data_IF_522333319918
#
_entry.id   IF_522333319918
#
_cell.length_a   1.000
_cell.length_b   1.000
_cell.length_c   1.000
_cell.angle_alpha   90.00
_cell.angle_beta   90.00
_cell.angle_gamma   90.00
#
_symmetry.space_group_name_H-M   'P 1'
#
loop_
_entity.id
_entity.type
_entity.pdbx_description
1 polymer ?
#
# COMPACT_ATOMS: atom_id res chain seq x y z
N UNK A 1 -4.18 -5.40 11.13
CA UNK A 1 -4.29 -3.99 11.10
C UNK A 1 -4.82 -3.23 12.13
N UNK A 2 -5.92 -3.82 12.32
CA UNK A 2 -6.96 -3.53 13.79
C UNK A 2 -6.16 -4.15 15.10
N UNK A 3 -5.87 -5.25 15.17
CA UNK A 3 -5.11 -5.63 16.75
C UNK A 3 -3.92 -4.66 16.86
N UNK A 4 -3.51 -4.25 16.18
CA UNK A 4 -2.32 -3.18 15.93
C UNK A 4 -2.53 -1.80 16.38
N UNK A 5 -4.14 -1.24 16.69
CA UNK A 5 -4.18 -0.04 16.88
C UNK A 5 -4.40 0.73 15.73
N UNK A 6 -4.44 -0.04 14.25
CA UNK A 6 -3.96 0.70 12.70
C UNK A 6 -5.79 0.97 12.67
N UNK A 7 -6.42 0.20 12.56
CA UNK A 7 -7.80 0.80 11.95
C UNK A 7 -8.85 0.61 13.17
N UNK A 8 -9.86 0.95 13.34
CA UNK A 8 -10.98 0.72 14.40
C UNK A 8 -11.23 -0.30 15.05
N UNK A 9 -10.89 -0.73 15.94
CA UNK A 9 -11.57 -2.13 16.80
C UNK A 9 -12.67 -2.75 16.73
N UNK A 10 -13.76 -2.34 15.56
CA UNK A 10 -14.57 -2.79 15.44
C UNK A 10 -14.04 -3.80 13.99
N UNK A 11 -13.16 -3.76 13.01
CA UNK A 11 -12.86 -5.05 12.50
C UNK A 11 -12.14 -5.73 13.63
N UNK A 12 -11.68 -5.73 14.08
CA UNK A 12 -10.48 -6.58 15.40
C UNK A 12 -11.84 -7.93 16.34
N UNK A 13 -12.90 -7.46 15.69
CA UNK A 13 -14.06 -8.12 16.20
C UNK A 13 -14.35 -9.68 15.63
N UNK A 14 -13.85 -10.86 16.75
CA UNK A 14 -14.16 -12.01 16.30
C UNK A 14 -15.47 -12.54 16.40
N UNK A 15 -15.85 -13.29 16.02
CA UNK A 15 -17.24 -14.21 15.76
C UNK A 15 -16.44 -15.35 17.10
N UNK A 16 -18.26 -16.09 17.36
CA UNK A 16 -17.61 -17.27 18.75
C UNK A 16 -16.79 -18.20 17.71
N UNK A 17 -16.46 -18.22 16.67
CA UNK A 17 -15.41 -19.58 15.97
C UNK A 17 -14.26 -19.14 16.05
N UNK A 18 -14.12 -17.35 16.02
CA UNK A 18 -12.63 -16.89 16.10
C UNK A 18 -12.57 -16.38 14.38
N UNK A 19 -13.72 -16.11 14.15
CA UNK A 19 -13.40 -15.25 12.56
C UNK A 19 -14.53 -14.15 12.37
N UNK A 20 -13.32 -13.28 11.83
CA UNK A 20 -13.65 -11.53 11.27
C UNK A 20 -14.54 -11.51 10.82
N UNK A 21 -15.79 -11.93 11.18
CA UNK A 21 -16.73 -11.99 10.11
C UNK A 21 -17.12 -10.30 9.06
N UNK A 22 -16.71 -9.12 10.17
CA UNK A 22 -17.05 -8.30 9.42
C UNK A 22 -15.91 -7.74 8.64
N UNK A 23 -14.40 -8.14 8.49
CA UNK A 23 -13.57 -7.85 7.55
C UNK A 23 -13.58 -8.97 6.44
N UNK A 24 -14.57 -9.82 6.74
CA UNK A 24 -14.88 -10.26 5.15
C UNK A 24 -15.82 -9.97 4.70
N UNK A 25 -16.81 -9.45 5.30
CA UNK A 25 -18.34 -8.89 4.62
C UNK A 25 -17.69 -7.62 3.63
N UNK A 26 -16.50 -6.59 4.03
CA UNK A 26 -15.84 -5.33 4.37
C UNK A 26 -15.19 -6.30 2.46
N UNK A 27 -14.57 -7.00 2.83
CA UNK A 27 -13.58 -7.61 1.61
C UNK A 27 -14.53 -8.08 0.42
N UNK A 28 -15.29 -8.87 1.08
CA UNK A 28 -16.77 -9.13 -0.37
C UNK A 28 -16.86 -8.04 -0.81
N UNK A 29 -17.36 -7.25 -0.02
CA UNK A 29 -18.26 -5.65 -0.58
C UNK A 29 -17.31 -5.23 -1.76
N UNK A 30 -15.68 -5.42 -1.39
CA UNK A 30 -14.97 -4.49 -2.10
C UNK A 30 -14.48 -5.69 -3.61
N UNK A 31 -14.76 -6.76 -3.73
CA UNK A 31 -15.06 -7.67 -4.35
C UNK A 31 -16.01 -7.85 -5.35
N UNK A 32 -17.37 -7.29 -4.85
CA UNK A 32 -18.97 -6.96 -5.49
C UNK A 32 -18.51 -5.21 -5.91
N UNK A 33 -17.85 -4.20 -5.19
CA UNK A 33 -17.46 -3.50 -6.26
C UNK A 33 -16.29 -3.13 -7.67
N UNK A 34 -15.64 -4.15 -7.87
CA UNK A 34 -14.95 -4.61 -8.90
C UNK A 34 -15.75 -5.26 -9.89
N UNK A 35 -16.73 -6.11 -9.89
CA UNK A 35 -17.28 -7.12 -10.69
C UNK A 35 -17.79 -6.46 -11.82
N UNK A 36 -17.78 -5.05 -12.33
CA UNK A 36 -17.73 -4.50 -13.61
C UNK A 36 -16.43 -4.36 -14.08
N UNK A 37 -15.30 -5.06 -13.81
CA UNK A 37 -14.52 -4.91 -14.49
C UNK A 37 -13.82 -5.78 -15.14
N UNK A 38 -13.37 -6.15 -16.03
CA UNK A 38 -12.78 -7.67 -16.94
C UNK A 38 -11.40 -8.10 -15.72
N UNK A 39 -11.53 -9.58 -16.12
CA UNK A 39 -9.50 -9.91 -15.02
C UNK A 39 -8.63 -8.89 -15.20
N UNK A 40 -8.34 -9.16 -16.54
CA UNK A 40 -7.09 -8.34 -17.40
C UNK A 40 -7.11 -7.07 -16.34
N UNK A 41 -8.28 -6.16 -16.49
CA UNK A 41 -8.42 -5.16 -15.91
C UNK A 41 -7.77 -4.98 -14.71
N UNK A 42 -8.37 -6.29 -13.59
CA UNK A 42 -8.01 -6.14 -11.90
C UNK A 42 -7.02 -6.24 -12.09
N UNK A 43 -6.20 -7.39 -12.46
CA UNK A 43 -4.55 -7.66 -12.34
C UNK A 43 -4.13 -6.25 -12.84
N UNK A 44 -4.13 -5.01 -13.92
CA UNK A 44 -3.76 -4.35 -14.11
C UNK A 44 -3.83 -3.25 -12.76
N UNK A 45 -5.07 -3.21 -12.29
CA UNK A 45 -4.91 -2.27 -10.89
C UNK A 45 -4.43 -2.77 -9.81
N UNK A 46 -4.16 -3.84 -9.69
CA UNK A 46 -3.50 -4.47 -8.57
C UNK A 46 -2.31 -4.60 -8.98
N UNK A 47 -1.60 -4.62 -9.68
CA UNK A 47 0.10 -4.19 -10.35
C UNK A 47 -0.07 -2.75 -10.41
N UNK A 48 -0.55 -2.10 -11.09
CA UNK A 48 -0.59 -0.24 -10.61
C UNK A 48 -0.33 -0.46 -9.57
N UNK A 49 -0.98 -0.64 -8.23
CA UNK A 49 -0.94 0.01 -6.63
C UNK A 49 -0.50 -0.77 -6.24
N UNK A 50 0.58 -1.59 -6.80
CA UNK A 50 1.57 -2.83 -6.66
C UNK A 50 2.98 -1.86 -6.69
N UNK A 51 3.02 -1.15 -8.06
CA UNK A 51 3.89 -0.44 -8.21
C UNK A 51 4.52 0.63 -7.54
N UNK A 52 3.21 1.51 -7.20
CA UNK A 52 3.31 2.62 -6.55
C UNK A 52 3.46 2.30 -5.01
N UNK A 53 3.19 1.01 -4.57
CA UNK A 53 3.45 0.92 -3.06
C UNK A 53 5.12 0.24 -2.80
N UNK A 54 5.52 0.08 -4.03
CA UNK A 54 7.17 -0.25 -4.43
C UNK A 54 8.00 1.11 -4.05
N UNK A 55 7.17 1.94 -5.04
CA UNK A 55 8.06 3.40 -5.01
C UNK A 55 7.93 4.43 -3.65
N UNK A 56 7.03 3.82 -2.89
CA UNK A 56 7.12 4.62 -1.52
C UNK A 56 7.70 3.11 -0.48
N UNK A 57 7.54 2.34 -0.72
CA UNK A 57 8.96 1.34 0.05
C UNK A 57 9.96 1.77 -0.50
N UNK A 58 10.63 2.21 -1.51
CA UNK A 58 12.11 2.64 -1.88
C UNK A 58 12.48 4.10 -1.28
N UNK A 59 11.06 5.12 -1.62
CA UNK A 59 11.37 6.06 -0.73
C UNK A 59 11.60 6.09 0.79
N UNK A 60 10.91 5.45 1.19
CA UNK A 60 11.03 5.19 2.85
C UNK A 60 12.32 3.82 2.86
N UNK A 61 12.81 3.23 2.77
CA UNK A 61 14.14 2.93 2.70
C UNK A 61 14.81 3.62 2.49
N UNK A 62 15.21 4.66 1.81
CA UNK A 62 16.22 6.13 1.68
C UNK A 62 15.94 7.12 2.58
N UNK A 63 14.57 7.30 2.77
CA UNK A 63 14.60 8.71 3.93
C UNK A 63 15.02 7.59 5.44
N UNK A 64 14.60 6.68 5.71
CA UNK A 64 14.89 5.89 6.98
C UNK A 64 16.95 5.60 6.93
N UNK A 65 16.96 5.51 5.73
CA UNK A 65 18.58 4.99 6.02
C UNK A 65 19.23 6.70 6.08
N UNK A 66 18.42 7.73 5.83
CA UNK A 66 19.44 8.96 6.51
C UNK A 66 18.84 9.65 7.24
N UNK A 67 17.57 9.40 7.90
CA UNK A 67 17.13 9.55 9.29
C UNK A 67 17.73 8.45 10.70
N UNK A 68 17.42 7.43 10.23
CA UNK A 68 17.93 6.82 11.16
C UNK A 68 19.24 6.22 10.75
N UNK A 69 20.44 6.14 10.75
CA UNK A 69 21.76 5.88 10.10
C UNK A 69 21.55 4.88 11.28
N UNK A 70 21.71 4.79 12.47
CA UNK A 70 22.23 3.86 13.60
C UNK A 70 21.20 2.87 14.04
N UNK A 71 20.44 2.75 13.21
CA UNK A 71 19.07 1.68 13.01
C UNK A 71 19.69 0.44 12.76
N UNK A 72 19.53 -0.95 14.00
CA UNK A 72 20.10 -2.36 13.44
C UNK A 72 19.55 -2.72 12.69
N UNK A 73 20.51 -2.84 11.19
CA UNK A 73 19.94 -3.79 9.80
C UNK A 73 20.69 -4.69 10.01
N UNK A 74 20.25 -5.67 9.35
CA UNK A 74 20.49 -6.95 9.49
C UNK A 74 21.18 -7.52 8.49
N UNK A 75 20.70 -7.27 7.42
CA UNK A 75 21.14 -7.25 5.97
C UNK A 75 21.33 -5.73 5.51
N UNK A 76 22.86 -5.34 5.22
CA UNK A 76 23.58 -4.42 4.46
C UNK A 76 23.86 -4.06 3.47
N UNK A 77 23.34 -3.16 2.27
CA UNK A 77 23.99 -2.91 1.29
C UNK A 77 25.24 -2.17 1.21
N UNK A 78 26.27 -3.11 0.29
CA UNK A 78 27.55 -2.38 0.72
C UNK A 78 27.90 -1.39 0.25
N UNK A 79 27.36 -0.45 -0.82
CA UNK A 79 27.26 0.11 -1.50
C UNK A 79 27.44 1.73 -0.92
N UNK A 80 27.20 1.83 0.49
CA UNK A 80 26.56 3.30 1.14
C UNK A 80 25.42 3.45 0.67
N UNK A 81 25.27 4.78 1.22
CA UNK A 81 23.77 5.82 0.68
C UNK A 81 23.66 6.21 -0.81
N UNK A 82 24.72 6.25 -1.21
CA UNK A 82 24.60 6.97 -2.69
C UNK A 82 24.25 5.59 -3.71
N UNK A 83 25.37 4.21 -3.62
CA UNK A 83 24.98 3.42 -4.17
C UNK A 83 23.56 2.67 -3.93
N UNK A 84 22.87 2.83 -2.40
CA UNK A 84 21.39 2.00 -2.71
C UNK A 84 20.49 2.88 -3.37
N UNK A 85 21.11 4.22 -3.20
CA UNK A 85 19.92 5.35 -4.29
C UNK A 85 20.18 4.51 -5.31
N UNK A 86 21.48 4.35 -6.19
CA UNK A 86 21.83 4.28 -8.04
C UNK A 86 21.46 2.84 -8.19
N UNK A 87 21.43 2.09 -6.94
CA UNK A 87 20.48 0.89 -7.24
C UNK A 87 19.08 0.61 -7.57
N UNK A 88 18.16 1.45 -6.89
CA UNK A 88 17.01 1.67 -6.77
C UNK A 88 16.42 2.48 -8.44
N UNK A 89 17.24 3.36 -9.11
CA UNK A 89 16.63 3.99 -10.23
C UNK A 89 16.67 3.44 -11.34
N UNK A 90 17.10 2.03 -11.53
CA UNK A 90 16.38 1.08 -12.63
C UNK A 90 15.83 0.45 -12.63
N UNK A 91 15.07 -0.51 -10.93
CA UNK A 91 13.71 -0.91 -10.94
C UNK A 91 12.86 0.51 -11.00
N UNK A 92 12.96 1.36 -10.22
CA UNK A 92 12.02 2.52 -10.03
C UNK A 92 11.73 3.08 -11.55
N UNK A 93 12.73 3.23 -12.52
CA UNK A 93 12.32 4.09 -13.72
C UNK A 93 11.22 2.83 -14.22
N UNK A 94 11.79 1.44 -14.23
CA UNK A 94 10.72 0.52 -14.98
C UNK A 94 9.60 0.33 -14.37
N UNK A 95 9.40 0.70 -13.51
CA UNK A 95 7.91 0.83 -12.31
C UNK A 95 7.09 1.96 -13.28
N UNK A 96 8.08 3.03 -13.60
CA UNK A 96 7.33 4.10 -14.24
C UNK A 96 6.53 4.04 -15.37
N UNK A 97 7.70 3.25 -16.21
CA UNK A 97 6.95 3.28 -17.44
C UNK A 97 5.92 2.19 -17.11
N UNK A 98 6.37 1.15 -16.78
CA UNK A 98 4.36 0.34 -16.47
C UNK A 98 3.77 1.12 -16.16
N UNK A 99 3.65 1.64 -15.60
CA UNK A 99 2.44 2.50 -14.92
C UNK A 99 1.84 3.62 -16.05
N UNK A 100 2.64 4.04 -16.98
CA UNK A 100 2.53 4.52 -18.14
C UNK A 100 1.87 4.04 -18.87
N UNK A 101 2.19 2.78 -19.51
CA UNK A 101 1.26 1.54 -20.39
C UNK A 101 0.20 1.70 -19.67
N UNK A 102 -0.02 1.54 -18.64
CA UNK A 102 -1.78 1.40 -17.96
C UNK A 102 -3.03 1.72 -18.91
N UNK A 103 -4.33 1.29 -18.74
CA UNK A 103 -5.06 2.07 -19.82
C UNK A 103 -6.09 2.93 -18.82
N UNK A 104 -6.18 4.00 -19.39
CA UNK A 104 -7.02 5.43 -19.01
C UNK A 104 -8.00 4.71 -17.66
N UNK A 105 -8.57 3.61 -18.13
CA UNK A 105 -9.56 3.31 -16.96
C UNK A 105 -8.65 2.51 -15.22
N UNK A 106 -7.69 1.32 -15.54
CA UNK A 106 -6.83 0.99 -14.96
C UNK A 106 -6.61 2.35 -13.93
N UNK A 107 -5.94 3.06 -14.64
CA UNK A 107 -5.08 4.52 -14.43
C UNK A 107 -6.18 5.47 -13.13
N UNK A 108 -7.83 5.36 -13.38
CA UNK A 108 -8.41 6.10 -12.88
C UNK A 108 -9.24 5.45 -11.62
N UNK A 109 -9.19 3.91 -11.90
CA UNK A 109 -9.52 3.40 -10.63
C UNK A 109 -8.64 3.20 -8.99
N UNK A 110 -7.43 3.18 -9.84
CA UNK A 110 -6.02 3.15 -8.97
C UNK A 110 -5.61 4.50 -8.49
N UNK A 111 -5.96 5.57 -9.20
CA UNK A 111 -5.63 6.59 -8.43
C UNK A 111 -6.85 7.19 -7.18
N UNK A 112 -7.65 6.58 -8.06
CA UNK A 112 -9.17 6.60 -6.77
C UNK A 112 -8.80 6.05 -5.55
N UNK A 113 -8.20 5.02 -5.58
CA UNK A 113 -8.00 3.63 -4.77
C UNK A 113 -7.03 4.30 -3.65
N UNK A 114 -5.99 4.62 -4.42
CA UNK A 114 -4.65 5.57 -3.80
C UNK A 114 -5.41 7.11 -2.97
N UNK A 115 -6.56 7.62 -3.52
CA UNK A 115 -6.63 9.22 -2.69
C UNK A 115 -7.62 8.54 -1.97
N UNK A 116 -8.96 7.56 -1.74
CA UNK A 116 -8.99 6.86 -0.42
C UNK A 116 -7.88 6.51 0.28
N UNK A 117 -7.31 5.73 0.45
CA UNK A 117 -6.08 5.48 1.04
C UNK A 117 -5.16 6.81 2.01
N UNK A 118 -4.91 7.60 0.91
CA UNK A 118 -4.60 8.67 1.59
C UNK A 118 -5.40 9.64 2.45
N UNK A 119 -6.53 9.42 2.36
CA UNK A 119 -7.62 10.38 2.96
C UNK A 119 -8.03 9.58 4.51
N UNK A 120 -8.50 8.37 3.93
CA UNK A 120 -8.21 7.34 5.18
C UNK A 120 -7.20 7.37 6.29
N UNK A 121 -6.42 7.40 6.22
CA UNK A 121 -5.48 8.03 7.30
C UNK A 121 -5.39 8.88 8.04
N UNK A 122 -5.48 9.99 7.35
CA UNK A 122 -5.84 11.50 8.31
C UNK A 122 -6.86 10.91 9.35
N UNK A 123 -8.09 10.53 8.50
CA UNK A 123 -9.37 10.69 9.27
C UNK A 123 -8.91 9.03 10.15
N UNK A 124 -8.72 8.16 10.44
CA UNK A 124 -8.20 7.02 11.21
C UNK A 124 -7.20 8.30 12.51
N UNK A 125 -6.17 8.47 12.20
CA UNK A 125 -5.61 9.00 13.60
C UNK A 125 -6.56 10.35 14.00
N UNK A 126 -7.13 10.83 13.45
CA UNK A 126 -8.33 11.99 14.11
C UNK A 126 -9.45 11.08 14.92
N UNK A 127 -10.07 10.18 14.38
CA UNK A 127 -10.80 9.49 15.46
C UNK A 127 -9.67 8.46 16.38
N UNK A 128 -8.20 8.63 16.58
CA UNK A 128 -7.99 8.00 17.09
C UNK A 128 -7.86 9.13 18.41
N UNK A 129 -7.39 10.08 17.99
CA UNK A 129 -7.10 11.51 19.06
C UNK A 129 -8.43 11.59 19.80
N UNK A 130 -9.69 11.32 19.31
CA UNK A 130 -11.06 11.73 19.71
C UNK A 130 -11.64 10.72 21.08
N UNK A 131 -10.54 9.55 20.79
CA UNK A 131 -11.13 8.27 21.82
C UNK A 131 -10.07 8.34 23.33
#
# INVERSE_FOLDING_TARGET
MAERGMLPDFFAKRSRYETPLIDILFSAFGVVLLSWMSFQEIIAVENYLYCFGMILEFTAFITLRVTHPTASRPYKIPLGTIGAVLMIIPPALLIVVVMTLASYKVMAVSIMAMVVGFVLQPCLVYVKKKR
#
